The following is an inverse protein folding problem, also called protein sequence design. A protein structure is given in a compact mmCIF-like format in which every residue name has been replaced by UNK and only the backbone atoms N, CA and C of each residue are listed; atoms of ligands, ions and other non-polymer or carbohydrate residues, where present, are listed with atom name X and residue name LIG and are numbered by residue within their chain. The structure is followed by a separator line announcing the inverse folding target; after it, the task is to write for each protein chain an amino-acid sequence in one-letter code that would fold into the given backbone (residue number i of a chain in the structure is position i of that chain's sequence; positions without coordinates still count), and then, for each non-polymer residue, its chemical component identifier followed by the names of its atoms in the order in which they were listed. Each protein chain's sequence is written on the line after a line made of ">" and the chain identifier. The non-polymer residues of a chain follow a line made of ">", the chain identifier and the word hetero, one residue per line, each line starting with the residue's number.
data_IF_802178434647
#
_entry.id   IF_802178434647
#
_cell.length_a   1.000
_cell.length_b   1.000
_cell.length_c   1.000
_cell.angle_alpha   90.00
_cell.angle_beta   90.00
_cell.angle_gamma   90.00
#
_symmetry.space_group_name_H-M   'P 1'
#
loop_
_entity.id
_entity.type
_entity.pdbx_description
1 polymer ?
#
# COMPACT_ATOMS: atom_id res chain seq x y z
N UNK A 1 -6.89 3.79 4.42
CA UNK A 1 -7.64 4.34 3.61
C UNK A 1 -7.97 3.31 3.11
N UNK A 2 -9.72 3.49 3.08
CA UNK A 2 -10.40 2.26 2.84
C UNK A 2 -11.25 3.28 1.23
N UNK A 3 -11.10 2.25 0.46
CA UNK A 3 -12.00 2.80 -0.88
C UNK A 3 -12.87 4.20 -0.53
N UNK A 4 -13.64 4.22 -0.05
CA UNK A 4 -15.06 5.04 0.44
C UNK A 4 -14.07 6.73 0.98
N UNK A 5 -13.18 6.60 1.65
CA UNK A 5 -12.75 7.32 2.04
C UNK A 5 -11.42 8.23 1.31
N UNK A 6 -10.98 7.54 0.19
CA UNK A 6 -9.75 7.39 -0.95
C UNK A 6 -10.82 8.54 -2.32
N UNK A 7 -11.91 7.95 -2.28
CA UNK A 7 -13.28 8.76 -3.08
C UNK A 7 -13.72 9.96 -2.79
N UNK A 8 -13.81 10.07 -1.60
CA UNK A 8 -13.99 11.57 -0.83
C UNK A 8 -13.11 12.37 -0.65
N UNK A 9 -11.37 12.14 -0.70
CA UNK A 9 -10.16 12.52 -0.66
C UNK A 9 -10.32 13.23 -2.08
N UNK A 10 -10.21 12.30 -2.85
CA UNK A 10 -10.65 12.91 -4.34
C UNK A 10 -11.50 14.08 -4.94
N UNK A 11 -12.81 13.80 -4.31
CA UNK A 11 -13.47 14.63 -4.51
C UNK A 11 -12.78 16.37 -3.69
N UNK A 12 -12.44 15.92 -2.51
CA UNK A 12 -12.11 17.09 -2.17
C UNK A 12 -10.86 18.02 -2.35
N UNK A 13 -10.30 17.46 -2.74
CA UNK A 13 -9.49 17.42 -4.35
C UNK A 13 -9.28 17.89 -5.80
N UNK A 14 -10.53 18.08 -6.00
CA UNK A 14 -11.15 18.59 -6.98
C UNK A 14 -11.23 17.42 -8.29
N UNK A 15 -10.91 16.03 -7.99
CA UNK A 15 -10.74 15.03 -8.32
C UNK A 15 -12.57 14.36 -8.58
N UNK A 16 -12.93 13.81 -9.71
CA UNK A 16 -14.34 13.03 -10.08
C UNK A 16 -13.30 10.96 -8.71
N UNK A 17 -14.78 10.64 -7.98
CA UNK A 17 -15.47 9.28 -7.03
C UNK A 17 -14.09 8.46 -8.04
N UNK A 18 -14.35 8.03 -9.41
CA UNK A 18 -13.42 7.26 -9.96
C UNK A 18 -12.54 7.72 -9.77
N UNK A 19 -11.44 8.17 -9.53
CA UNK A 19 -10.23 8.97 -9.36
C UNK A 19 -9.86 7.61 -8.13
N UNK A 20 -10.81 7.96 -7.41
CA UNK A 20 -10.55 7.64 -6.04
C UNK A 20 -10.21 5.73 -5.75
N UNK A 21 -11.29 5.26 -6.63
CA UNK A 21 -11.10 3.69 -6.92
C UNK A 21 -10.18 3.25 -7.59
N UNK A 22 -9.53 4.16 -8.43
CA UNK A 22 -7.95 4.19 -9.78
C UNK A 22 -7.32 4.12 -8.61
N UNK A 23 -6.93 5.03 -7.29
CA UNK A 23 -6.00 5.07 -6.46
C UNK A 23 -5.69 3.47 -5.56
N UNK A 24 -7.36 3.08 -5.18
CA UNK A 24 -7.59 2.31 -4.41
C UNK A 24 -7.10 1.09 -5.11
N UNK A 25 -6.92 0.86 -6.35
CA UNK A 25 -6.38 0.06 -7.29
C UNK A 25 -5.27 -0.30 -7.34
N UNK A 26 -4.51 0.62 -7.56
CA UNK A 26 -2.88 0.66 -7.63
C UNK A 26 -2.25 0.38 -6.42
N UNK A 27 -3.13 0.99 -5.18
CA UNK A 27 -2.31 0.55 -3.99
C UNK A 27 -2.27 -1.04 -3.68
N UNK A 28 -3.19 -2.02 -3.56
CA UNK A 28 -4.30 -2.68 -3.01
C UNK A 28 -4.07 -4.17 -4.19
N UNK A 29 -4.05 -3.95 -5.52
CA UNK A 29 -4.47 -4.38 -6.40
C UNK A 29 -2.68 -4.84 -6.86
N UNK A 30 -2.17 -3.64 -7.11
CA UNK A 30 -0.88 -3.70 -7.59
C UNK A 30 0.62 -3.30 -6.63
N UNK A 31 -0.18 -2.95 -5.58
CA UNK A 31 1.22 -3.05 -4.15
C UNK A 31 2.15 -2.33 -4.45
N UNK A 32 1.61 -0.81 -5.43
CA UNK A 32 2.91 0.14 -5.28
C UNK A 32 2.92 0.83 -4.71
N UNK A 33 4.27 1.82 -4.35
CA UNK A 33 4.62 2.69 -3.82
C UNK A 33 5.20 3.66 -3.96
N UNK A 34 4.60 4.33 -5.08
CA UNK A 34 4.95 5.63 -5.32
C UNK A 34 3.85 6.08 -6.32
N UNK A 35 3.51 7.16 -6.27
CA UNK A 35 2.41 8.06 -6.95
C UNK A 35 2.73 8.05 -8.34
N UNK A 36 4.02 8.55 -8.51
CA UNK A 36 4.50 8.06 -10.06
C UNK A 36 4.09 7.09 -10.79
N UNK A 37 4.27 5.32 -10.19
CA UNK A 37 3.84 4.42 -10.55
C UNK A 37 2.16 4.36 -11.21
N UNK A 38 1.65 5.16 -10.89
CA UNK A 38 -0.01 5.29 -11.08
C UNK A 38 -0.48 5.98 -12.93
N UNK A 39 0.04 5.29 -13.96
CA UNK A 39 -0.03 5.65 -15.42
C UNK A 39 -1.49 6.57 -15.52
N UNK A 40 -2.26 5.81 -15.27
CA UNK A 40 -3.79 6.30 -15.58
C UNK A 40 -4.25 7.83 -14.83
N UNK A 41 -3.37 8.08 -13.77
CA UNK A 41 -3.23 9.14 -13.23
C UNK A 41 -2.79 10.16 -13.57
N UNK A 42 -3.63 11.35 -13.77
CA UNK A 42 -2.69 12.43 -14.69
C UNK A 42 -1.63 13.19 -14.02
N UNK A 43 -0.29 13.91 -14.54
CA UNK A 43 0.55 14.13 -13.89
C UNK A 43 0.53 15.34 -13.16
N UNK A 44 -0.60 15.95 -12.84
CA UNK A 44 -0.86 17.03 -12.18
C UNK A 44 -1.46 16.38 -10.77
N UNK A 45 -2.39 15.81 -11.06
CA UNK A 45 -2.81 15.00 -9.67
C UNK A 45 -1.96 14.17 -8.82
N UNK A 46 -1.23 13.61 -9.80
CA UNK A 46 -0.12 12.73 -9.07
C UNK A 46 1.37 13.49 -8.28
N UNK A 47 1.33 14.92 -9.05
CA UNK A 47 2.17 15.98 -8.18
C UNK A 47 1.36 16.37 -7.14
N UNK A 48 0.25 16.41 -7.43
CA UNK A 48 -0.57 17.25 -5.78
C UNK A 48 -0.45 15.86 -4.75
N UNK A 49 -0.54 14.84 -5.31
CA UNK A 49 -0.80 13.71 -4.33
C UNK A 49 0.98 13.34 -3.55
N UNK A 50 1.83 13.73 -4.29
CA UNK A 50 3.03 14.25 -3.27
C UNK A 50 3.51 14.76 -2.97
N UNK A 51 2.47 16.21 -3.25
CA UNK A 51 2.60 17.34 -2.19
C UNK A 51 1.99 17.21 -0.88
N UNK A 52 0.60 16.60 -0.90
CA UNK A 52 -0.23 16.37 0.09
C UNK A 52 -0.13 14.90 0.95
N UNK A 53 0.75 14.11 0.41
CA UNK A 53 -0.12 12.43 0.81
C UNK A 53 1.15 11.76 1.42
N UNK A 54 1.18 10.79 1.77
CA UNK A 54 2.45 9.87 1.77
C UNK A 54 1.93 8.42 1.62
N UNK A 55 2.03 7.91 0.38
CA UNK A 55 2.13 6.64 0.23
C UNK A 55 3.19 5.73 0.65
N UNK A 56 3.04 4.83 1.56
CA UNK A 56 4.38 4.21 2.34
C UNK A 56 3.90 3.14 3.35
N UNK A 57 4.29 1.74 3.05
CA UNK A 57 3.95 0.72 4.04
C UNK A 57 4.95 0.72 4.58
N UNK A 58 5.27 -0.49 5.87
CA UNK A 58 6.09 -1.28 7.05
C UNK A 58 7.20 -1.50 6.18
N UNK A 59 8.48 -0.96 6.37
CA UNK A 59 9.92 -1.53 5.75
C UNK A 59 10.35 -3.02 6.12
N UNK A 60 9.87 -3.96 5.52
CA UNK A 60 10.52 -5.80 5.51
C UNK A 60 11.91 -5.56 6.51
N UNK A 61 11.91 -5.67 7.56
CA UNK A 61 13.61 -5.99 8.24
C UNK A 61 14.28 -6.95 7.76
N UNK A 62 13.32 -8.43 7.80
CA UNK A 62 13.92 -10.18 8.02
C UNK A 62 12.59 -10.51 7.33
N UNK A 63 12.68 -11.76 6.60
CA UNK A 63 11.69 -12.67 6.68
C UNK A 63 12.74 -14.03 6.92
N UNK A 64 12.29 -15.12 7.96
CA UNK A 64 12.78 -15.78 8.33
C UNK A 64 11.58 -17.30 7.91
N UNK A 65 12.10 -17.58 7.33
CA UNK A 65 11.46 -19.08 6.83
C UNK A 65 11.30 -20.13 8.04
N UNK A 66 10.11 -20.94 8.64
CA UNK A 66 9.84 -22.34 9.21
C UNK A 66 11.08 -23.39 8.62
N UNK A 67 11.10 -24.04 9.64
CA UNK A 67 11.91 -25.12 9.27
C UNK A 67 10.52 -26.58 8.72
N UNK A 68 9.58 -26.67 9.38
CA UNK A 68 8.84 -27.22 9.53
C UNK A 68 7.73 -27.45 8.15
N UNK A 69 7.30 -26.14 7.85
CA UNK A 69 6.22 -26.11 7.45
C UNK A 69 6.67 -24.89 6.21
N UNK A 70 5.61 -24.26 5.22
CA UNK A 70 5.79 -23.14 4.59
C UNK A 70 5.23 -21.90 4.82
N UNK A 71 5.36 -21.78 6.48
CA UNK A 71 4.98 -20.59 7.06
C UNK A 71 6.23 -19.70 7.15
N UNK A 72 6.43 -18.52 7.03
CA UNK A 72 7.06 -17.17 6.86
C UNK A 72 6.59 -16.59 8.25
N UNK A 73 7.93 -16.27 9.15
CA UNK A 73 8.10 -15.14 10.17
C UNK A 73 8.56 -13.64 9.20
N UNK A 74 7.74 -12.41 9.27
CA UNK A 74 8.20 -11.31 8.88
C UNK A 74 8.43 -10.08 9.97
N UNK A 75 9.95 -9.82 9.95
CA UNK A 75 9.86 -8.19 11.08
C UNK A 75 9.42 -7.08 10.05
N UNK A 76 8.66 -6.41 10.63
CA UNK A 76 8.78 -5.19 10.58
C UNK A 76 9.49 -4.17 10.51
N UNK A 77 9.78 -3.21 10.29
CA UNK A 77 10.05 -1.62 10.91
C UNK A 77 9.30 -0.78 10.31
N UNK A 78 9.02 -0.07 11.54
CA UNK A 78 7.96 1.65 11.17
C UNK A 78 8.69 2.54 11.18
N UNK A 79 7.90 3.38 11.17
CA UNK A 79 8.29 4.64 10.71
C UNK A 79 9.14 5.32 11.48
N UNK A 80 8.16 5.04 13.21
CA UNK A 80 9.38 5.18 14.19
C UNK A 80 10.63 4.51 14.91
N UNK A 81 10.54 3.60 14.02
CA UNK A 81 12.16 2.14 14.06
C UNK A 81 12.10 1.57 15.56
N UNK A 82 10.48 1.03 15.25
CA UNK A 82 9.74 0.50 16.54
C UNK A 82 9.59 -1.12 15.25
N UNK A 83 9.81 -2.13 15.82
CA UNK A 83 9.72 -3.83 15.08
C UNK A 83 8.35 -4.35 15.34
N UNK A 84 7.09 -5.00 14.31
CA UNK A 84 6.30 -5.12 14.76
C UNK A 84 6.70 -6.99 13.75
N UNK A 85 5.87 -8.21 14.30
CA UNK A 85 6.10 -9.37 13.87
C UNK A 85 4.89 -9.68 12.94
N UNK A 86 5.22 -10.58 12.04
CA UNK A 86 3.86 -11.03 11.24
C UNK A 86 4.40 -12.50 10.78
N UNK A 87 3.23 -13.31 11.04
CA UNK A 87 3.46 -14.75 10.15
C UNK A 87 2.43 -15.30 9.36
N UNK A 88 3.69 -14.98 8.06
CA UNK A 88 2.38 -15.66 6.89
C UNK A 88 2.28 -16.90 6.93
N UNK A 89 0.91 -17.98 7.49
CA UNK A 89 1.03 -19.18 6.79
C UNK A 89 0.42 -19.83 5.71
N UNK A 90 0.95 -20.86 5.21
CA UNK A 90 0.22 -21.42 3.67
C UNK A 90 -0.35 -23.03 4.34
N UNK A 91 -1.68 -22.86 4.38
CA UNK A 91 -2.68 -23.68 5.00
C UNK A 91 -3.03 -24.73 3.23
N UNK A 92 -2.57 -26.16 2.81
CA UNK A 92 -2.81 -26.69 1.83
C UNK A 92 -1.44 -26.59 0.44
N UNK A 93 -2.56 -25.61 -0.55
CA UNK A 93 -1.82 -25.54 -2.23
C UNK A 93 -2.11 -24.14 -2.38
N UNK A 94 -2.99 -23.48 -1.46
CA UNK A 94 -2.97 -21.71 -1.83
C UNK A 94 -2.65 -20.98 -0.74
#
# INVERSE_FOLDING_TARGET
>A
MNQDELQFLCVEAGESKFRGVQLFEWMYRHGIASFDSMLNVNKSFRKHLEEHCIIQTLKVEKRIPSKEDKSVKIIFRTRDNHFIETVSMVDGDR
#
